data_IF_499220659610
#
_entry.id   IF_499220659610
#
_cell.length_a   1.000
_cell.length_b   1.000
_cell.length_c   1.000
_cell.angle_alpha   90.00
_cell.angle_beta   90.00
_cell.angle_gamma   90.00
#
_symmetry.space_group_name_H-M   'P 1'
#
loop_
_entity.id
_entity.type
_entity.pdbx_description
1 polymer ?
#
# COMPACT_ATOMS: atom_id res chain seq x y z
N UNK A 1 -21.05 -6.48 -10.17
CA UNK A 1 -20.84 -5.16 -9.87
C UNK A 1 -19.83 -4.69 -8.79
N UNK A 2 -18.75 -3.98 -9.58
CA UNK A 2 -17.36 -3.53 -9.17
C UNK A 2 -17.53 -3.13 -7.35
N UNK A 3 -17.12 -3.26 -6.45
CA UNK A 3 -17.01 -2.40 -5.48
C UNK A 3 -15.74 -1.32 -5.32
N UNK A 4 -15.61 -0.59 -6.26
CA UNK A 4 -14.95 0.73 -5.67
C UNK A 4 -15.22 1.55 -4.89
N UNK A 5 -14.83 1.62 -3.59
CA UNK A 5 -14.70 2.50 -2.61
C UNK A 5 -15.86 3.72 -3.61
N UNK A 6 -17.11 3.76 -2.63
CA UNK A 6 -17.66 5.38 -3.00
C UNK A 6 -16.75 6.30 -2.71
N UNK A 7 -16.41 6.61 -3.77
CA UNK A 7 -15.57 8.48 -3.85
C UNK A 7 -16.89 9.00 -4.00
N UNK A 8 -16.72 10.12 -2.82
CA UNK A 8 -17.28 11.54 -2.59
C UNK A 8 -17.04 11.94 -3.99
N UNK A 9 -18.39 12.16 -4.30
CA UNK A 9 -18.20 13.49 -5.81
C UNK A 9 -17.54 14.54 -5.70
N UNK A 10 -17.27 14.99 -4.53
CA UNK A 10 -15.70 15.89 -4.49
C UNK A 10 -14.27 15.77 -5.06
N UNK A 11 -14.07 14.20 -4.25
CA UNK A 11 -13.06 13.40 -4.90
C UNK A 11 -12.93 12.74 -6.23
N UNK A 12 -14.27 12.78 -7.07
CA UNK A 12 -14.24 12.39 -8.54
C UNK A 12 -13.61 13.74 -9.05
N UNK A 13 -14.38 14.76 -9.04
CA UNK A 13 -13.81 16.20 -9.76
C UNK A 13 -12.83 16.29 -8.76
N UNK A 14 -11.97 16.41 -8.38
CA UNK A 14 -10.91 16.80 -7.70
C UNK A 14 -9.88 15.97 -8.13
N UNK A 15 -9.91 14.67 -8.80
CA UNK A 15 -9.37 14.12 -9.62
C UNK A 15 -9.25 14.39 -11.63
N UNK A 16 -10.15 15.22 -12.05
CA UNK A 16 -10.72 15.93 -12.79
C UNK A 16 -9.06 17.03 -13.35
N UNK A 17 -9.49 17.92 -12.04
CA UNK A 17 -8.79 19.02 -11.80
C UNK A 17 -7.42 18.85 -11.89
N UNK A 18 -7.08 17.86 -11.01
CA UNK A 18 -5.44 17.62 -10.64
C UNK A 18 -4.43 16.87 -11.75
N UNK A 19 -5.34 16.42 -12.92
CA UNK A 19 -4.55 15.26 -13.96
C UNK A 19 -4.18 17.17 -14.63
N UNK A 20 -4.59 17.72 -14.86
CA UNK A 20 -3.92 19.29 -15.38
C UNK A 20 -2.59 19.83 -14.63
N UNK A 21 -2.31 19.28 -13.52
CA UNK A 21 -1.25 20.25 -12.57
C UNK A 21 -0.10 19.64 -12.71
N UNK A 22 -0.02 17.78 -13.56
CA UNK A 22 1.19 17.39 -13.56
C UNK A 22 2.01 16.70 -12.38
N UNK A 23 1.32 16.83 -11.37
CA UNK A 23 1.03 16.36 -10.17
C UNK A 23 0.59 14.98 -10.03
N UNK A 24 1.47 13.47 -10.21
CA UNK A 24 0.94 12.25 -9.73
C UNK A 24 1.44 12.33 -8.42
N UNK A 25 -0.48 12.31 -7.73
CA UNK A 25 -0.21 12.21 -5.92
C UNK A 25 -0.67 10.77 -5.80
N UNK A 26 0.49 9.75 -5.57
CA UNK A 26 0.28 8.47 -5.22
C UNK A 26 -1.53 8.05 -4.17
N UNK A 27 -2.23 7.83 -4.33
CA UNK A 27 -3.34 7.13 -3.68
C UNK A 27 -3.04 5.93 -2.55
N UNK A 28 -3.24 5.54 -1.40
CA UNK A 28 -2.49 4.81 -0.68
C UNK A 28 -3.44 3.24 -1.20
N UNK A 29 -4.05 3.24 -1.85
CA UNK A 29 -4.81 2.08 -2.80
C UNK A 29 -4.21 1.07 -3.53
N UNK A 30 -3.43 1.48 -4.05
CA UNK A 30 -2.92 1.29 -5.57
C UNK A 30 -1.63 0.51 -5.00
N UNK A 31 -1.08 -0.81 -5.01
CA UNK A 31 0.24 -1.54 -4.72
C UNK A 31 1.02 -0.73 -5.23
N UNK A 32 2.12 0.34 -5.19
CA UNK A 32 3.03 0.64 -5.74
C UNK A 32 3.97 -0.44 -6.44
N UNK A 33 4.70 0.14 -8.01
CA UNK A 33 5.69 -0.59 -8.20
C UNK A 33 7.08 0.40 -8.03
N UNK A 34 7.87 -0.21 -7.83
CA UNK A 34 9.20 0.44 -7.02
C UNK A 34 10.70 -0.45 -8.24
N UNK A 35 11.33 0.50 -8.55
CA UNK A 35 12.42 -0.19 -10.02
C UNK A 35 13.74 0.34 -9.33
N UNK A 36 14.59 -0.24 -8.96
CA UNK A 36 15.94 0.04 -9.12
C UNK A 36 16.77 -0.68 -9.60
N UNK A 37 18.22 0.27 -10.04
CA UNK A 37 19.26 -0.57 -11.28
C UNK A 37 20.75 -0.99 -10.31
N UNK A 38 20.44 -2.08 -10.54
CA UNK A 38 22.31 -3.03 -9.76
C UNK A 38 22.64 -3.59 -11.30
N UNK A 39 24.08 -3.35 -11.18
CA UNK A 39 25.09 -3.01 -12.10
C UNK A 39 24.68 -3.10 -13.57
N UNK A 40 23.90 -2.04 -14.01
CA UNK A 40 23.10 -1.61 -15.49
C UNK A 40 22.10 -1.96 -15.49
N UNK A 41 21.62 -2.80 -14.57
CA UNK A 41 19.98 -3.32 -15.02
C UNK A 41 19.13 -3.13 -13.95
N UNK A 42 17.53 -2.63 -14.64
CA UNK A 42 16.67 -2.30 -13.98
C UNK A 42 15.83 -3.82 -13.60
N UNK A 43 15.71 -3.93 -12.15
CA UNK A 43 14.68 -4.88 -11.34
C UNK A 43 13.47 -4.04 -11.31
N UNK A 44 12.18 -4.78 -11.44
CA UNK A 44 11.03 -3.83 -10.82
C UNK A 44 10.49 -5.05 -9.68
N UNK A 45 9.47 -4.31 -8.59
CA UNK A 45 9.02 -4.91 -7.95
C UNK A 45 7.71 -4.29 -7.50
N UNK A 46 6.57 -5.14 -6.91
CA UNK A 46 5.17 -4.82 -6.62
C UNK A 46 5.10 -4.98 -5.22
N UNK A 47 4.99 -3.95 -4.79
CA UNK A 47 5.13 -3.85 -3.26
C UNK A 47 3.62 -4.05 -2.24
N UNK A 48 3.17 -4.99 -2.49
CA UNK A 48 1.69 -5.44 -1.85
C UNK A 48 2.09 -5.16 -0.50
N UNK A 49 0.74 -4.47 -0.24
CA UNK A 49 1.06 -4.50 1.58
C UNK A 49 0.84 -5.80 2.13
N UNK A 50 1.62 -6.18 3.08
CA UNK A 50 1.65 -7.67 3.76
C UNK A 50 2.43 -8.44 3.06
N UNK A 51 2.95 -8.40 2.07
CA UNK A 51 3.47 -9.44 1.48
C UNK A 51 5.37 -9.05 1.16
N UNK A 52 5.87 -8.70 2.20
CA UNK A 52 7.37 -8.21 2.46
C UNK A 52 7.10 -6.80 2.07
N UNK A 53 6.37 -6.43 1.82
CA UNK A 53 6.90 -4.49 1.38
C UNK A 53 7.32 -3.87 1.97
N UNK A 54 7.76 -4.46 3.43
CA UNK A 54 8.76 -3.32 4.20
C UNK A 54 10.10 -3.55 3.89
N UNK A 55 10.51 -5.32 3.04
CA UNK A 55 11.42 -5.87 3.05
C UNK A 55 12.31 -5.34 1.29
N UNK A 56 11.24 -4.99 0.90
CA UNK A 56 11.13 -4.85 -1.00
C UNK A 56 11.72 -3.17 -0.82
N UNK A 57 11.03 -2.93 -0.04
CA UNK A 57 11.05 -0.73 0.18
C UNK A 57 12.67 -0.99 0.68
N UNK A 58 13.35 -1.87 1.76
CA UNK A 58 14.47 -1.28 2.15
C UNK A 58 15.55 -2.41 0.90
N UNK A 59 15.24 -2.93 0.72
CA UNK A 59 16.19 -3.47 -0.71
C UNK A 59 16.36 -2.71 -2.02
N UNK A 60 15.23 -1.97 -2.43
CA UNK A 60 15.52 -1.03 -3.11
C UNK A 60 16.58 0.38 -2.63
N UNK A 61 15.75 0.57 -1.40
CA UNK A 61 16.46 1.91 -0.94
C UNK A 61 18.40 1.11 -0.66
N UNK A 62 18.55 0.33 -0.70
CA UNK A 62 19.91 -0.45 -0.22
C UNK A 62 20.45 -0.63 -1.98
N UNK A 63 19.42 -0.75 -2.71
CA UNK A 63 20.33 -1.02 -4.43
C UNK A 63 20.53 0.58 -4.88
N UNK A 64 19.92 1.40 -4.22
CA UNK A 64 20.13 2.81 -4.70
C UNK A 64 21.31 3.36 -4.77
N UNK A 65 21.82 3.81 -6.20
CA UNK A 65 22.68 4.60 -6.43
C UNK A 65 22.48 6.14 -5.56
N UNK A 66 21.82 6.54 -4.82
CA UNK A 66 21.20 7.62 -4.37
C UNK A 66 21.18 7.69 -3.05
N UNK A 67 21.80 7.52 -1.50
CA UNK A 67 21.63 7.70 -0.59
C UNK A 67 20.17 8.72 -0.33
N UNK A 68 19.47 8.08 0.94
CA UNK A 68 18.24 9.10 1.59
C UNK A 68 19.13 9.69 2.32
N UNK A 69 18.66 10.99 2.76
CA UNK A 69 18.82 11.97 3.79
C UNK A 69 18.39 11.54 5.40
N UNK A 70 18.73 11.45 6.39
CA UNK A 70 18.34 11.21 7.35
C UNK A 70 17.00 11.87 7.90
N UNK A 71 17.07 13.09 7.61
CA UNK A 71 15.24 13.28 8.17
C UNK A 71 14.12 13.16 6.64
N UNK A 72 14.85 12.38 5.56
CA UNK A 72 14.26 12.05 4.65
C UNK A 72 13.47 10.40 5.06
N UNK A 73 12.17 10.40 4.87
CA UNK A 73 11.05 9.36 4.94
C UNK A 73 10.99 8.64 3.68
N UNK A 74 11.23 7.16 4.19
CA UNK A 74 11.54 5.92 3.08
C UNK A 74 10.26 6.32 2.17
N UNK A 75 9.28 6.40 2.48
CA UNK A 75 8.32 6.55 1.35
C UNK A 75 8.40 7.85 0.30
N UNK A 76 8.58 8.87 1.41
CA UNK A 76 9.04 10.42 -0.19
C UNK A 76 10.56 9.91 -1.06
N UNK A 77 11.32 9.37 -0.07
CA UNK A 77 12.60 8.67 -0.93
C UNK A 77 12.17 7.71 -2.11
N UNK A 78 11.41 7.01 -1.98
CA UNK A 78 10.83 5.94 -3.10
C UNK A 78 10.26 6.40 -4.23
N UNK A 79 8.87 7.22 -3.65
CA UNK A 79 7.89 7.90 -4.32
C UNK A 79 8.92 8.66 -5.44
N UNK A 80 9.52 9.58 -5.42
CA UNK A 80 10.32 10.66 -5.85
C UNK A 80 11.55 10.28 -7.00
N UNK A 81 12.18 8.58 -6.59
CA UNK A 81 13.98 8.60 -6.94
C UNK A 81 13.35 6.65 -7.42
N UNK A 82 12.44 6.16 -7.12
CA UNK A 82 12.47 5.09 -7.09
C UNK A 82 10.77 4.28 -8.11
N UNK A 83 9.74 5.15 -7.85
CA UNK A 83 8.66 4.78 -8.44
C UNK A 83 8.38 4.39 -10.05
N UNK A 84 7.96 3.44 -10.16
CA UNK A 84 7.40 3.11 -11.75
C UNK A 84 6.09 4.24 -12.26
N UNK A 85 6.94 4.43 -13.05
CA UNK A 85 5.74 5.80 -13.56
C UNK A 85 4.65 5.24 -14.81
N UNK A 86 5.21 4.13 -15.42
CA UNK A 86 4.77 3.85 -16.94
C UNK A 86 5.09 2.60 -16.77
N UNK A 87 4.60 1.55 -18.31
CA UNK A 87 4.17 0.21 -18.71
C UNK A 87 5.84 0.55 -19.29
N UNK A 88 6.11 1.18 -19.93
CA UNK A 88 7.37 1.43 -20.72
C UNK A 88 9.05 0.87 -19.74
N UNK A 89 8.83 2.10 -18.19
CA UNK A 89 9.44 1.36 -17.31
C UNK A 89 9.55 -0.33 -16.84
N UNK A 90 8.33 -0.43 -16.89
CA UNK A 90 8.31 -2.28 -16.59
C UNK A 90 8.93 -3.08 -17.83
N UNK A 91 8.39 -2.86 -19.07
CA UNK A 91 8.95 -3.51 -20.07
C UNK A 91 10.56 -3.61 -20.37
N UNK A 92 11.01 -2.48 -19.62
CA UNK A 92 12.63 -2.36 -19.91
C UNK A 92 13.49 -3.15 -18.85
N UNK A 93 12.63 -3.33 -17.74
CA UNK A 93 13.12 -4.46 -16.72
C UNK A 93 13.74 -5.30 -17.11
N UNK A 94 15.01 -6.14 -16.66
CA UNK A 94 15.43 -7.25 -16.54
C UNK A 94 14.21 -8.11 -16.25
N UNK A 95 14.04 -7.68 -14.83
CA UNK A 95 13.30 -8.76 -14.07
C UNK A 95 12.20 -7.88 -13.08
N UNK A 96 10.79 -8.51 -13.58
CA UNK A 96 9.93 -7.77 -12.86
C UNK A 96 9.36 -9.07 -11.58
N UNK A 97 9.59 -8.39 -9.91
CA UNK A 97 9.00 -9.37 -9.00
C UNK A 97 8.00 -9.22 -8.77
N UNK A 98 7.33 -10.46 -7.95
CA UNK A 98 5.75 -10.02 -7.20
C UNK A 98 6.05 -11.30 -5.75
N UNK A 99 6.11 -10.64 -4.83
CA UNK A 99 5.59 -11.73 -3.62
C UNK A 99 4.49 -11.90 -3.14
N UNK A 100 4.08 -13.01 -3.20
CA UNK A 100 2.51 -13.01 -2.60
C UNK A 100 2.52 -14.18 -1.74
N UNK A 101 1.91 -13.95 -0.41
CA UNK A 101 1.79 -14.18 1.12
C UNK A 101 0.21 -15.36 0.56
N UNK A 102 -0.08 -16.66 1.31
CA UNK A 102 -1.40 -16.80 1.42
C UNK A 102 -2.71 -15.77 1.85
N UNK A 103 -3.47 -15.72 1.53
CA UNK A 103 -4.44 -14.39 1.44
C UNK A 103 -4.73 -14.66 3.16
N UNK A 104 -4.62 -15.60 3.86
CA UNK A 104 -5.31 -15.70 4.94
C UNK A 104 -3.98 -15.69 6.32
N UNK A 105 -2.85 -15.72 5.68
CA UNK A 105 -1.72 -15.42 6.57
C UNK A 105 -2.00 -13.65 6.24
N UNK A 106 -1.60 -13.36 5.19
CA UNK A 106 -1.81 -11.85 5.16
C UNK A 106 -2.52 -10.64 5.86
N UNK A 107 -3.97 -11.56 6.49
CA UNK A 107 -4.71 -11.00 6.70
C UNK A 107 -4.62 -11.13 8.36
N UNK A 108 -4.53 -12.37 8.87
CA UNK A 108 -3.73 -12.55 10.26
C UNK A 108 -2.85 -11.90 10.33
N UNK A 109 -1.56 -11.73 9.72
CA UNK A 109 -0.57 -10.39 9.65
C UNK A 109 -1.07 -9.18 9.57
N UNK A 110 -2.03 -8.36 9.14
CA UNK A 110 -2.68 -7.57 9.19
C UNK A 110 -3.22 -7.34 10.42
N UNK A 111 -3.84 -8.38 11.08
CA UNK A 111 -4.68 -8.02 12.23
C UNK A 111 -3.76 -7.92 13.73
N UNK A 112 -2.51 -8.57 13.72
CA UNK A 112 -1.78 -8.96 14.21
C UNK A 112 -1.18 -7.16 14.43
N UNK A 113 -0.63 -6.93 13.26
CA UNK A 113 0.01 -5.47 13.19
C UNK A 113 -0.71 -4.07 13.92
N UNK A 114 -1.77 -4.31 13.35
CA UNK A 114 -2.37 -2.94 13.32
C UNK A 114 -3.39 -3.07 14.66
N UNK A 115 -4.09 -4.38 15.50
CA UNK A 115 -4.92 -4.40 16.61
C UNK A 115 -3.79 -5.14 17.49
N UNK A 116 -3.25 -5.64 17.60
CA UNK A 116 -2.40 -6.02 19.07
C UNK A 116 -1.15 -5.69 18.57
N UNK A 117 -0.36 -4.91 18.10
CA UNK A 117 0.50 -4.27 17.63
C UNK A 117 0.53 -2.64 17.88
N UNK A 118 -0.65 -2.43 17.88
CA UNK A 118 -1.18 -1.28 17.15
C UNK A 118 -0.21 -0.28 16.48
N UNK A 119 0.72 -1.02 15.30
CA UNK A 119 1.65 -0.15 14.67
C UNK A 119 1.33 0.42 13.02
N UNK A 120 1.35 1.87 13.15
CA UNK A 120 0.52 2.50 12.25
C UNK A 120 -1.16 2.50 12.55
N UNK A 121 -2.03 2.42 13.76
CA UNK A 121 -3.36 1.84 13.49
C UNK A 121 -3.69 3.09 13.56
N UNK A 122 -3.58 4.07 13.54
CA UNK A 122 -4.82 5.24 14.10
C UNK A 122 -6.15 5.46 12.70
N UNK A 123 -5.97 5.28 11.58
CA UNK A 123 -6.91 4.71 11.06
C UNK A 123 -7.87 3.95 10.69
N UNK A 124 -6.76 2.64 10.92
CA UNK A 124 -7.66 1.45 10.89
C UNK A 124 -8.87 1.39 12.26
N UNK A 125 -7.97 1.81 13.31
CA UNK A 125 -9.34 1.89 14.64
C UNK A 125 -10.53 2.51 14.39
N UNK A 126 -10.01 3.66 13.89
CA UNK A 126 -11.16 4.74 13.65
C UNK A 126 -12.03 4.11 12.27
N UNK A 127 -11.98 3.72 11.86
CA UNK A 127 -12.64 2.80 10.30
C UNK A 127 -13.17 1.90 11.15
N UNK A 128 -12.46 0.99 11.70
CA UNK A 128 -12.99 -0.22 12.14
C UNK A 128 -14.67 -0.13 13.34
N UNK A 129 -14.00 1.10 14.39
CA UNK A 129 -15.15 1.67 15.20
C UNK A 129 -16.65 1.80 14.56
N UNK A 130 -16.02 2.95 13.40
CA UNK A 130 -17.07 3.35 12.60
C UNK A 130 -17.77 2.32 11.49
N UNK A 131 -17.53 1.21 11.46
CA UNK A 131 -18.10 -0.11 10.40
C UNK A 131 -18.70 -0.81 11.54
N UNK A 132 -18.19 -1.26 12.71
CA UNK A 132 -18.50 -2.13 13.63
C UNK A 132 -19.15 -1.82 14.68
N UNK A 133 -19.29 -0.51 15.08
CA UNK A 133 -19.80 0.00 16.21
C UNK A 133 -19.28 -0.44 17.82
N UNK A 134 -17.91 -1.18 17.41
CA UNK A 134 -17.21 -1.90 18.76
C UNK A 134 -15.92 -1.13 18.96
N UNK A 135 -15.32 -1.14 20.06
CA UNK A 135 -14.29 -0.57 20.74
C UNK A 135 -13.02 -1.47 19.66
N UNK A 136 -12.11 -0.93 19.09
CA UNK A 136 -10.98 -1.50 17.90
C UNK A 136 -10.02 -1.88 19.09
N UNK A 137 -9.91 -1.54 20.66
CA UNK A 137 -8.92 -1.95 21.44
C UNK A 137 -9.20 -3.34 21.96
N UNK A 138 -10.43 -3.75 21.86
CA UNK A 138 -11.45 -5.20 22.07
C UNK A 138 -11.46 -5.91 21.01
N UNK A 139 -11.18 -5.50 20.05
CA UNK A 139 -11.51 -6.79 19.14
C UNK A 139 -10.16 -7.92 18.67
N UNK A 140 -11.17 -8.89 18.59
CA UNK A 140 -10.82 -10.43 18.52
C UNK A 140 -10.12 -10.51 17.06
N UNK A 141 -9.42 -11.40 16.70
CA UNK A 141 -9.70 -11.80 15.33
C UNK A 141 -11.12 -12.31 14.53
N UNK A 142 -11.85 -13.24 14.98
CA UNK A 142 -12.91 -13.52 14.86
C UNK A 142 -13.94 -12.24 14.62
N UNK A 143 -14.03 -11.08 14.97
CA UNK A 143 -14.71 -10.20 15.15
C UNK A 143 -14.56 -9.18 13.79
N UNK A 144 -12.55 -9.23 14.01
CA UNK A 144 -12.10 -8.19 12.81
C UNK A 144 -12.80 -9.31 11.47
N UNK A 145 -12.86 -10.54 11.22
CA UNK A 145 -12.45 -10.98 10.48
C UNK A 145 -14.44 -11.22 10.13
N UNK A 146 -15.10 -11.61 10.65
CA UNK A 146 -16.78 -11.79 10.51
C UNK A 146 -17.54 -10.32 10.66
N UNK A 147 -16.80 -9.36 11.31
CA UNK A 147 -18.04 -7.58 11.43
C UNK A 147 -17.43 -6.94 10.82
N UNK A 148 -15.69 -7.08 10.91
CA UNK A 148 -15.18 -5.55 10.01
C UNK A 148 -14.79 -6.46 8.34
N UNK A 149 -14.17 -7.40 8.05
CA UNK A 149 -13.85 -7.85 6.82
C UNK A 149 -14.87 -8.00 5.85
N UNK A 150 -15.83 -8.63 6.59
CA UNK A 150 -16.89 -8.98 5.79
C UNK A 150 -18.12 -7.76 5.40
N UNK A 151 -18.21 -6.70 5.78
CA UNK A 151 -18.67 -5.70 5.98
C UNK A 151 -18.02 -4.93 4.95
N UNK A 152 -16.79 -4.90 4.97
CA UNK A 152 -16.22 -4.21 4.00
C UNK A 152 -15.96 -4.48 2.41
N UNK A 153 -16.06 -6.21 2.85
CA UNK A 153 -15.72 -6.78 1.00
C UNK A 153 -17.20 -7.87 0.79
N UNK A 154 -18.29 -7.56 1.69
CA UNK A 154 -19.04 -8.56 1.50
C UNK A 154 -20.31 -8.29 1.24
N UNK A 155 -20.40 -6.62 0.76
CA UNK A 155 -21.65 -5.90 -0.18
C UNK A 155 -22.00 -6.70 -0.97
N UNK A 156 -23.46 -7.92 -1.30
CA UNK A 156 -24.03 -7.59 -2.40
C UNK A 156 -24.41 -6.28 -2.94
#
# INVERSE_FOLDING_TARGET
MSVLKTDNRLAAGLRGVKRLAGRSLYLPTEAPHFQVQVNGEWFVFCAIHKNASSSIRALVEAGSSRGRGADESIFRFLFLNHLVRSRKEVDRARHVMVFVRPPLDRVVSCFQNKFIQRKGNRTIFADFKQVTGADPAQATFERFVHDYLRLCFGGG
#
